data_IF_256427593626
#
_entry.id   IF_256427593626
#
_cell.length_a   1.000
_cell.length_b   1.000
_cell.length_c   1.000
_cell.angle_alpha   90.00
_cell.angle_beta   90.00
_cell.angle_gamma   90.00
#
_symmetry.space_group_name_H-M   'P 1'
#
loop_
_entity.id
_entity.type
_entity.pdbx_description
1 polymer ?
#
# COMPACT_ATOMS: atom_id res chain seq x y z
N UNK A 1 18.57 -0.69 -17.79
CA UNK A 1 18.35 -0.60 -16.40
C UNK A 1 16.88 -0.99 -16.27
N UNK A 2 16.36 -2.56 -16.38
CA UNK A 2 15.27 -3.13 -16.30
C UNK A 2 14.12 -2.42 -15.57
N UNK A 3 12.96 -1.81 -15.75
CA UNK A 3 12.29 -1.57 -15.53
C UNK A 3 11.65 -2.00 -13.72
N UNK A 4 11.91 -1.86 -12.63
CA UNK A 4 11.34 -2.96 -11.24
C UNK A 4 10.10 -2.45 -10.52
N UNK A 5 9.08 -3.26 -10.66
CA UNK A 5 7.97 -2.77 -9.65
C UNK A 5 7.89 -3.82 -8.59
N UNK A 6 8.19 -3.60 -7.34
CA UNK A 6 8.16 -4.28 -6.41
C UNK A 6 7.07 -3.93 -5.12
N UNK A 7 6.18 -4.94 -4.82
CA UNK A 7 5.04 -4.31 -3.74
C UNK A 7 5.78 -5.39 -2.41
N UNK A 8 5.99 -4.47 -1.59
CA UNK A 8 6.46 -4.05 0.21
C UNK A 8 5.49 -3.90 1.38
N UNK A 9 5.74 -4.31 2.34
CA UNK A 9 5.27 -4.31 3.33
C UNK A 9 5.39 -2.79 4.15
N UNK A 10 5.12 -2.17 4.84
CA UNK A 10 5.28 -0.72 4.69
C UNK A 10 6.29 -0.76 6.24
N UNK A 11 5.65 -1.09 7.10
CA UNK A 11 6.54 -1.38 8.48
C UNK A 11 7.60 -1.76 8.41
N UNK A 12 8.26 -2.91 7.22
CA UNK A 12 9.47 -3.79 7.33
C UNK A 12 10.16 -2.13 6.34
N UNK A 13 9.62 -1.05 5.66
CA UNK A 13 10.40 -0.49 4.84
C UNK A 13 9.81 0.92 4.97
N UNK A 14 10.14 1.77 6.65
CA UNK A 14 9.81 2.75 6.38
C UNK A 14 10.13 4.33 5.69
N UNK A 15 11.15 4.28 5.74
CA UNK A 15 11.50 5.22 4.42
C UNK A 15 10.89 5.52 3.57
N UNK A 16 10.00 4.65 3.12
CA UNK A 16 8.60 4.83 1.92
C UNK A 16 7.70 5.71 2.58
N UNK A 17 7.28 5.94 4.13
CA UNK A 17 6.36 6.04 4.48
C UNK A 17 5.58 7.59 4.39
N UNK A 18 6.38 8.45 4.24
CA UNK A 18 6.34 9.96 3.59
C UNK A 18 5.78 9.83 2.19
N UNK A 19 6.36 9.33 1.38
CA UNK A 19 6.12 9.17 0.09
C UNK A 19 4.55 8.82 -0.42
N UNK A 20 4.09 7.27 0.76
CA UNK A 20 3.00 6.46 0.84
C UNK A 20 1.94 7.28 1.21
N UNK A 21 2.27 8.78 2.54
CA UNK A 21 1.38 9.23 3.29
C UNK A 21 1.07 10.32 2.01
N UNK A 22 2.07 11.09 1.03
CA UNK A 22 1.71 11.64 0.42
C UNK A 22 0.81 11.20 -0.79
N UNK A 23 1.03 10.29 -1.40
CA UNK A 23 0.38 9.35 -2.33
C UNK A 23 -1.16 9.50 -1.71
N UNK A 24 -1.26 8.88 -0.77
CA UNK A 24 -2.84 8.50 -0.55
C UNK A 24 -3.32 10.05 -0.17
N UNK A 25 -2.93 10.66 0.62
CA UNK A 25 -3.23 12.19 0.66
C UNK A 25 -4.14 12.85 -1.43
N UNK A 26 -3.36 12.32 -2.27
CA UNK A 26 -3.41 13.24 -3.23
C UNK A 26 -4.81 12.73 -3.78
N UNK A 27 -5.31 11.66 -3.33
CA UNK A 27 -6.58 10.94 -3.49
C UNK A 27 -7.55 11.26 -2.81
N UNK A 28 -7.53 10.77 -1.32
CA UNK A 28 -8.22 11.50 -0.35
C UNK A 28 -7.73 12.83 0.84
N UNK A 29 -8.09 13.56 0.61
CA UNK A 29 -7.04 14.62 1.47
C UNK A 29 -8.33 14.36 2.82
N UNK A 30 -6.39 14.25 3.99
CA UNK A 30 -6.84 14.00 5.38
C UNK A 30 -5.60 14.80 5.96
N UNK A 31 -5.04 15.24 7.34
CA UNK A 31 -4.23 15.63 7.79
C UNK A 31 -2.91 14.52 7.99
N UNK A 32 -1.58 15.41 7.62
CA UNK A 32 -0.39 14.26 7.58
C UNK A 32 -0.98 13.42 8.76
N UNK A 33 -0.81 14.13 9.97
CA UNK A 33 -0.75 13.49 11.63
C UNK A 33 -1.56 12.32 11.07
N UNK A 34 -3.06 12.40 10.60
CA UNK A 34 -4.04 11.52 10.76
C UNK A 34 -3.20 9.96 9.73
N UNK A 35 -2.85 10.60 8.48
CA UNK A 35 -2.59 9.24 7.94
C UNK A 35 -1.27 8.68 8.30
N UNK A 36 -0.46 9.25 8.77
CA UNK A 36 1.09 8.99 9.77
C UNK A 36 0.66 8.29 10.95
N UNK A 37 -0.14 8.35 11.30
CA UNK A 37 -1.07 7.64 12.72
C UNK A 37 -1.50 5.84 12.01
N UNK A 38 -2.02 6.19 10.65
CA UNK A 38 -2.46 4.88 10.42
C UNK A 38 -1.68 3.86 9.54
N UNK A 39 -0.61 4.70 8.71
CA UNK A 39 0.41 4.33 8.01
C UNK A 39 1.21 2.91 9.09
N UNK A 40 1.62 3.83 10.75
CA UNK A 40 2.30 3.36 11.55
C UNK A 40 1.84 1.85 12.56
N UNK A 41 0.45 1.97 12.12
CA UNK A 41 -0.38 0.30 12.25
C UNK A 41 0.30 -0.58 11.65
N UNK A 42 0.48 -0.38 10.10
CA UNK A 42 1.18 -1.59 9.97
C UNK A 42 2.12 -2.18 10.72
N UNK A 43 1.70 -4.24 10.54
CA UNK A 43 2.29 -4.59 10.88
C UNK A 43 1.99 -6.26 10.15
N UNK A 44 2.46 -7.21 10.80
CA UNK A 44 2.64 -8.57 10.27
C UNK A 44 1.60 -9.19 10.25
N UNK A 45 0.54 -8.93 11.18
CA UNK A 45 -0.70 -9.63 11.79
C UNK A 45 -1.91 -8.78 11.55
N UNK A 46 -2.20 -8.08 10.21
CA UNK A 46 -2.76 -6.81 10.34
C UNK A 46 -3.34 -5.89 11.13
N UNK A 47 -3.72 -4.78 10.78
CA UNK A 47 -3.74 -4.43 9.09
C UNK A 47 -2.00 -4.23 9.00
N UNK A 48 -2.02 -4.62 7.54
CA UNK A 48 -0.71 -4.28 6.69
C UNK A 48 -0.83 -3.16 6.19
N UNK A 49 -0.13 -2.37 5.32
CA UNK A 49 0.15 -1.12 4.57
C UNK A 49 1.05 -1.94 3.84
N UNK A 50 0.41 -2.47 2.30
CA UNK A 50 1.45 -2.39 1.40
C UNK A 50 2.18 -1.48 0.18
N UNK A 51 3.21 -1.09 0.07
CA UNK A 51 3.41 0.59 -0.68
C UNK A 51 4.18 -0.40 -2.29
N UNK A 52 3.89 -0.30 -3.53
CA UNK A 52 4.17 -0.65 -4.15
C UNK A 52 5.38 0.95 -4.87
N UNK A 53 6.64 0.28 -5.22
CA UNK A 53 7.89 1.05 -5.16
C UNK A 53 8.21 0.73 -6.64
N UNK A 54 8.47 1.85 -7.73
CA UNK A 54 9.55 1.85 -8.69
C UNK A 54 10.89 2.20 -9.24
N UNK A 55 11.31 1.25 -9.08
CA UNK A 55 12.90 1.04 -9.42
C UNK A 55 13.39 1.40 -8.56
N UNK A 56 12.70 1.02 -7.26
CA UNK A 56 13.93 0.52 -5.38
C UNK A 56 13.42 2.51 -4.99
N UNK A 57 12.74 3.35 -6.03
CA UNK A 57 12.96 4.78 -5.18
C UNK A 57 11.61 5.79 -5.33
N UNK A 58 10.63 5.51 -6.17
CA UNK A 58 9.76 5.62 -6.01
C UNK A 58 8.32 5.21 -6.12
N UNK A 59 7.93 5.77 -4.83
CA UNK A 59 5.99 5.21 -3.86
C UNK A 59 5.37 5.47 -4.96
N UNK A 60 5.02 4.63 -6.16
CA UNK A 60 3.66 4.92 -7.62
C UNK A 60 2.44 3.62 -6.30
N UNK A 61 2.31 3.04 -5.81
CA UNK A 61 1.06 2.40 -5.32
C UNK A 61 1.05 2.52 -3.80
N UNK A 62 0.16 2.27 -3.27
CA UNK A 62 -0.05 1.47 -1.63
C UNK A 62 -1.94 0.80 -1.74
N UNK A 63 -2.22 -0.14 -1.16
CA UNK A 63 -3.17 -1.15 -0.45
C UNK A 63 -3.01 -1.09 0.83
N UNK A 64 -3.96 -1.38 1.35
CA UNK A 64 -3.94 -2.01 2.89
C UNK A 64 -5.21 -2.72 2.92
N UNK A 65 -4.19 -3.86 3.87
CA UNK A 65 -5.21 -5.25 4.55
C UNK A 65 -5.70 -4.44 5.74
N UNK A 66 -6.81 -5.08 6.47
CA UNK A 66 -7.20 -4.68 7.97
C UNK A 66 -8.25 -6.21 8.00
N UNK A 67 -8.06 -6.01 9.55
CA UNK A 67 -8.88 -7.54 9.88
C UNK A 67 -10.10 -7.54 9.77
N UNK A 68 -11.22 -8.80 9.85
CA UNK A 68 -12.52 -8.69 10.11
C UNK A 68 -12.89 -9.39 11.12
N UNK A 69 -12.68 -8.93 11.99
CA UNK A 69 -13.32 -9.30 13.51
C UNK A 69 -14.25 -10.52 13.26
N UNK A 70 -15.44 -10.45 12.52
CA UNK A 70 -16.21 -11.03 12.26
C UNK A 70 -16.29 -12.79 11.41
N UNK A 71 -15.42 -12.52 10.45
CA UNK A 71 -14.35 -13.20 9.32
C UNK A 71 -12.88 -13.22 9.61
N UNK A 72 -12.33 -14.61 10.62
CA UNK A 72 -10.75 -14.45 10.98
C UNK A 72 -10.39 -14.91 9.72
N UNK A 73 -10.53 -15.55 8.99
CA UNK A 73 -10.01 -15.67 7.20
C UNK A 73 -10.30 -15.09 6.42
N UNK A 74 -10.69 -13.83 6.82
CA UNK A 74 -10.84 -13.20 5.82
C UNK A 74 -10.28 -11.22 6.26
N UNK A 75 -9.89 -10.69 4.97
CA UNK A 75 -9.14 -9.11 5.57
C UNK A 75 -10.14 -8.39 4.23
N UNK A 76 -9.93 -7.03 4.71
CA UNK A 76 -11.03 -6.12 4.18
C UNK A 76 -9.83 -5.33 3.38
N UNK A 77 -9.74 -4.86 2.15
CA UNK A 77 -8.87 -4.20 1.39
C UNK A 77 -9.41 -3.11 1.28
N UNK A 78 -8.66 -2.16 1.66
CA UNK A 78 -8.78 -0.34 1.81
C UNK A 78 -7.97 0.45 1.49
N UNK A 79 -8.18 2.05 0.61
CA UNK A 79 -7.11 3.11 0.59
C UNK A 79 -6.18 2.29 -0.59
N UNK A 80 -6.69 1.72 -1.49
CA UNK A 80 -6.15 1.47 -3.15
C UNK A 80 -5.87 2.12 -4.31
N UNK A 81 -4.42 2.96 -3.99
CA UNK A 81 -4.41 3.99 -4.70
C UNK A 81 -3.20 3.74 -5.66
N UNK A 82 -3.40 3.98 -7.40
CA UNK A 82 -1.86 4.38 -8.01
C UNK A 82 -1.85 5.56 -8.16
N UNK A 83 -0.70 6.44 -8.04
CA UNK A 83 -0.34 7.62 -8.70
C UNK A 83 -0.39 7.64 -9.75
N UNK A 84 -1.56 9.01 -10.05
CA UNK A 84 -2.12 9.22 -10.88
C UNK A 84 -1.01 9.61 -12.50
N UNK A 85 0.14 9.56 -12.73
CA UNK A 85 0.80 9.67 -13.81
C UNK A 85 1.10 7.95 -14.35
N UNK A 86 1.00 7.22 -13.39
CA UNK A 86 1.11 5.72 -13.89
C UNK A 86 -0.21 4.91 -14.25
N UNK A 87 -1.25 5.71 -13.86
CA UNK A 87 -2.76 4.86 -14.00
C UNK A 87 -2.29 4.71 -15.44
N UNK A 88 -3.57 3.58 -15.68
CA UNK A 88 -4.05 3.12 -16.64
C UNK A 88 -2.82 1.75 -17.78
N UNK A 89 -2.26 1.50 -16.94
CA UNK A 89 -1.12 1.26 -17.20
C UNK A 89 -0.52 -0.93 -17.13
N UNK A 90 -1.96 -1.40 -16.29
CA UNK A 90 -2.46 -2.16 -15.89
C UNK A 90 -1.57 -2.08 -14.21
N UNK A 91 -0.97 -1.00 -13.63
CA UNK A 91 -0.17 -0.97 -12.48
C UNK A 91 -1.33 -1.50 -11.12
N UNK A 92 -2.41 -1.07 -11.09
CA UNK A 92 -3.34 -1.06 -10.35
C UNK A 92 -3.49 -2.67 -10.03
N UNK A 93 -3.68 -3.58 -11.46
CA UNK A 93 -3.71 -5.74 -11.43
C UNK A 93 -2.98 -5.55 -10.88
N UNK A 94 -1.38 -5.18 -11.32
CA UNK A 94 0.31 -5.89 -10.55
C UNK A 94 -0.18 -5.58 -8.81
N UNK A 95 -0.58 -4.68 -8.41
CA UNK A 95 -0.89 -4.08 -6.80
C UNK A 95 -1.88 -5.04 -6.57
N UNK A 96 -3.27 -5.28 -7.10
CA UNK A 96 -3.70 -5.89 -6.44
C UNK A 96 -3.35 -7.80 -6.49
N UNK A 97 -2.93 -8.25 -7.37
CA UNK A 97 -2.30 -9.15 -7.39
C UNK A 97 -1.39 -9.95 -6.51
N UNK A 98 -0.31 -9.29 -6.06
CA UNK A 98 0.80 -8.73 -5.47
C UNK A 98 -0.39 -8.71 -3.97
N UNK A 99 -1.02 -7.82 -3.85
CA UNK A 99 -1.95 -8.01 -2.44
C UNK A 99 -2.43 -9.28 -1.86
N UNK A 100 -3.17 -9.92 -2.98
CA UNK A 100 -4.02 -10.86 -2.89
C UNK A 100 -2.82 -12.24 -2.21
N UNK A 101 -1.62 -12.36 -2.93
CA UNK A 101 0.03 -13.39 -2.89
C UNK A 101 0.14 -12.71 -1.65
N UNK A 102 -0.05 -11.59 -0.94
CA UNK A 102 0.50 -11.65 0.51
C UNK A 102 -0.26 -11.92 1.53
N UNK A 103 -1.83 -11.82 1.03
CA UNK A 103 -3.09 -12.25 2.34
C UNK A 103 -2.96 -13.24 1.96
N UNK A 104 -2.73 -14.36 0.67
CA UNK A 104 -2.94 -16.00 1.61
C UNK A 104 -1.34 -16.83 1.80
N UNK A 105 -0.73 -15.95 2.29
CA UNK A 105 0.90 -16.16 2.84
C UNK A 105 0.77 -16.59 4.81
#
# INVERSE_FOLDING_TARGET
MEDSLEVLPLHQYEVYSEACCSLINSEWKRSRTARMLSLKKSCDNFPTSLVMVYNGVEVVGHSRLSPIPAIPDACFLESVVVDKAYRGRGWGKYLMLATEDYAIR
#
